data_IF_484166805678
#
_entry.id   IF_484166805678
#
_cell.length_a   1.000
_cell.length_b   1.000
_cell.length_c   1.000
_cell.angle_alpha   90.00
_cell.angle_beta   90.00
_cell.angle_gamma   90.00
#
_symmetry.space_group_name_H-M   'P 1'
#
loop_
_entity.id
_entity.type
_entity.pdbx_description
1 polymer ?
#
# COMPACT_ATOMS: atom_id res chain seq x y z
N UNK A 1 -10.93 -49.91 -19.67
CA UNK A 1 -10.68 -49.01 -19.80
C UNK A 1 -10.87 -48.53 -18.07
N UNK A 2 -9.74 -48.67 -17.15
CA UNK A 2 -9.70 -49.24 -15.88
C UNK A 2 -9.92 -47.94 -14.99
N UNK A 3 -10.11 -48.69 -13.69
CA UNK A 3 -9.93 -47.32 -12.49
C UNK A 3 -9.05 -46.09 -12.42
N UNK A 4 -7.66 -46.74 -12.51
CA UNK A 4 -6.07 -45.94 -12.81
C UNK A 4 -6.34 -44.67 -13.80
N UNK A 5 -7.55 -44.97 -14.67
CA UNK A 5 -7.30 -44.13 -16.01
C UNK A 5 -8.30 -42.72 -15.40
N UNK A 6 -9.32 -42.97 -14.71
CA UNK A 6 -10.04 -42.22 -13.60
C UNK A 6 -9.34 -41.65 -12.42
N UNK A 7 -8.69 -42.14 -12.06
CA UNK A 7 -7.54 -41.65 -10.77
C UNK A 7 -6.95 -40.62 -11.56
N UNK A 8 -5.92 -41.13 -12.66
CA UNK A 8 -5.08 -40.09 -12.93
C UNK A 8 -5.57 -39.14 -13.67
N UNK A 9 -6.77 -38.73 -14.59
CA UNK A 9 -7.40 -37.90 -14.78
C UNK A 9 -7.99 -36.90 -14.49
N UNK A 10 -8.55 -37.39 -12.65
CA UNK A 10 -8.61 -36.79 -11.60
C UNK A 10 -7.62 -36.01 -10.79
N UNK A 11 -6.83 -36.82 -10.53
CA UNK A 11 -4.98 -36.25 -10.27
C UNK A 11 -4.83 -34.59 -10.82
N UNK A 12 -4.23 -35.24 -12.53
CA UNK A 12 -4.33 -34.32 -13.24
C UNK A 12 -5.36 -32.92 -13.09
N UNK A 13 -6.40 -33.37 -13.48
CA UNK A 13 -7.36 -32.03 -13.31
C UNK A 13 -7.40 -31.22 -12.11
N UNK A 14 -6.93 -31.67 -11.11
CA UNK A 14 -7.13 -31.38 -9.58
C UNK A 14 -5.29 -30.58 -9.31
N UNK A 15 -4.26 -31.32 -9.95
CA UNK A 15 -3.31 -30.40 -9.71
C UNK A 15 -3.29 -28.92 -11.27
N UNK A 16 -4.19 -28.83 -11.97
CA UNK A 16 -4.16 -28.47 -13.06
C UNK A 16 -4.98 -27.13 -12.59
N UNK A 17 -6.06 -27.12 -11.46
CA UNK A 17 -6.52 -26.70 -10.93
C UNK A 17 -5.78 -26.05 -9.91
N UNK A 18 -4.75 -26.58 -9.29
CA UNK A 18 -4.32 -25.95 -8.22
C UNK A 18 -3.34 -25.07 -8.95
N UNK A 19 -2.75 -24.97 -9.64
CA UNK A 19 -1.69 -24.44 -10.97
C UNK A 19 -2.15 -23.19 -11.46
N UNK A 20 -3.47 -23.42 -11.47
CA UNK A 20 -4.10 -21.97 -12.44
C UNK A 20 -4.86 -20.90 -11.53
N UNK A 21 -5.44 -21.93 -10.15
CA UNK A 21 -6.12 -21.02 -9.35
C UNK A 21 -5.23 -21.01 -7.69
N UNK A 22 -4.05 -21.66 -7.72
CA UNK A 22 -3.04 -21.87 -6.51
C UNK A 22 -3.25 -20.26 -6.45
N UNK A 23 -2.44 -19.84 -4.96
CA UNK A 23 -2.01 -18.51 -4.80
C UNK A 23 -0.74 -18.72 -5.13
N UNK A 24 -0.84 -17.65 -6.43
CA UNK A 24 0.48 -17.24 -6.70
C UNK A 24 0.97 -16.50 -5.52
N UNK A 25 2.53 -16.95 -5.37
CA UNK A 25 3.19 -16.14 -4.19
C UNK A 25 3.04 -14.42 -4.47
N UNK A 26 2.81 -13.72 -5.71
CA UNK A 26 2.09 -12.28 -5.06
C UNK A 26 1.01 -12.42 -5.04
N UNK A 27 0.93 -12.57 -3.83
CA UNK A 27 -0.23 -12.15 -2.90
C UNK A 27 0.01 -10.68 -3.44
N UNK A 28 -0.78 -9.70 -4.96
CA UNK A 28 -0.74 -8.76 -4.50
C UNK A 28 -1.33 -7.77 -3.53
N UNK A 29 -0.84 -7.46 -2.76
CA UNK A 29 -1.21 -5.95 -1.52
C UNK A 29 -2.26 -5.63 -2.20
N UNK A 30 -3.56 -5.71 -2.20
CA UNK A 30 -4.47 -4.54 -2.78
C UNK A 30 -4.39 -3.65 -2.21
N UNK A 31 -3.38 -2.65 -2.43
CA UNK A 31 -2.63 -1.46 -2.59
C UNK A 31 -4.26 -0.52 -3.19
N UNK A 32 -5.50 -0.61 -1.55
CA UNK A 32 -6.44 0.16 -1.82
C UNK A 32 -6.19 1.88 -1.05
N UNK A 33 -6.49 2.56 -2.24
CA UNK A 33 -5.78 3.57 -1.56
C UNK A 33 -7.16 4.23 -0.34
N UNK A 34 -6.35 5.17 0.47
CA UNK A 34 -7.51 5.78 1.89
C UNK A 34 -7.55 4.52 2.57
N UNK A 35 -6.77 3.45 3.08
CA UNK A 35 -7.27 2.30 3.69
C UNK A 35 -5.88 2.51 4.93
N UNK A 36 -6.35 2.70 6.30
CA UNK A 36 -5.53 2.55 7.26
C UNK A 36 -5.50 1.24 7.38
N UNK A 37 -4.59 0.17 8.32
CA UNK A 37 -4.10 -1.25 8.62
C UNK A 37 -5.07 -1.37 9.57
N UNK A 38 -4.40 -0.03 10.44
CA UNK A 38 -5.49 -0.25 12.37
C UNK A 38 -6.26 1.01 12.64
N UNK A 39 -7.62 0.60 12.89
CA UNK A 39 -8.33 1.76 13.53
C UNK A 39 -8.14 2.63 14.80
N UNK A 40 -6.97 3.46 15.12
CA UNK A 40 -7.06 4.08 16.48
C UNK A 40 -8.37 4.50 16.65
N UNK A 41 -8.54 4.82 17.60
CA UNK A 41 -9.49 6.04 17.99
C UNK A 41 -8.65 7.22 17.89
N UNK A 42 -9.19 8.00 16.71
CA UNK A 42 -8.56 9.25 16.76
C UNK A 42 -9.94 10.74 16.98
N UNK A 43 -9.29 11.51 17.79
CA UNK A 43 -10.30 12.61 18.21
C UNK A 43 -10.65 13.22 17.03
N UNK A 44 -11.98 13.55 16.32
CA UNK A 44 -12.11 14.18 15.50
C UNK A 44 -11.95 15.48 15.66
N UNK A 45 -11.24 16.03 16.74
CA UNK A 45 -10.70 17.13 16.96
C UNK A 45 -9.43 17.22 17.61
N UNK A 46 -7.89 17.78 16.53
CA UNK A 46 -6.74 17.62 17.13
C UNK A 46 -6.14 19.02 18.05
N UNK A 47 -6.20 19.11 18.97
CA UNK A 47 -5.70 19.68 19.94
C UNK A 47 -4.54 19.20 20.43
N UNK A 48 -3.63 19.88 20.55
CA UNK A 48 -2.02 19.10 20.65
C UNK A 48 -1.58 17.80 20.16
N UNK A 49 -2.79 17.20 20.10
CA UNK A 49 -2.68 15.88 18.88
C UNK A 49 -1.65 14.70 20.24
N UNK A 50 -1.55 13.79 19.04
CA UNK A 50 -1.09 12.21 19.51
C UNK A 50 -0.12 12.06 18.61
N UNK A 51 0.85 11.59 19.09
CA UNK A 51 1.85 10.84 18.45
C UNK A 51 1.24 9.78 17.44
N UNK A 52 1.50 9.61 16.28
CA UNK A 52 1.18 8.77 15.39
C UNK A 52 1.71 7.64 15.28
N UNK A 53 1.14 6.33 15.40
CA UNK A 53 2.04 5.18 15.08
C UNK A 53 2.71 5.03 14.13
N UNK A 54 3.65 4.49 13.09
CA UNK A 54 3.99 3.99 12.35
C UNK A 54 3.34 3.24 11.75
N UNK A 55 3.73 3.56 10.21
CA UNK A 55 2.55 2.92 9.22
C UNK A 55 1.01 3.10 9.14
N UNK A 56 0.21 3.68 10.19
CA UNK A 56 -0.94 3.62 10.51
C UNK A 56 -1.46 5.08 9.63
N UNK A 57 -0.85 5.97 8.66
CA UNK A 57 -0.72 6.55 7.55
C UNK A 57 0.10 6.73 6.69
N UNK A 58 -0.38 5.75 5.65
CA UNK A 58 0.92 5.06 4.52
C UNK A 58 0.98 6.35 3.70
N UNK A 59 0.15 6.72 3.74
CA UNK A 59 0.36 8.27 2.90
C UNK A 59 1.06 9.19 3.25
N UNK A 60 1.38 9.30 4.20
CA UNK A 60 2.10 10.43 4.80
C UNK A 60 3.17 10.63 4.27
N UNK A 61 3.43 11.75 3.67
CA UNK A 61 5.28 12.23 3.10
C UNK A 61 5.68 13.50 3.62
N UNK A 62 6.81 13.31 4.00
CA UNK A 62 8.11 14.34 4.57
C UNK A 62 8.61 14.72 3.20
N UNK A 63 8.98 16.24 3.29
CA UNK A 63 9.28 16.67 2.01
C UNK A 63 10.50 17.53 2.58
N UNK A 64 11.62 17.21 2.12
CA UNK A 64 12.88 17.13 2.40
C UNK A 64 13.68 18.62 1.29
N UNK A 65 14.91 19.34 1.90
CA UNK A 65 15.33 19.79 0.77
C UNK A 65 16.84 18.68 0.88
N UNK A 66 17.89 19.71 -0.36
CA UNK A 66 19.28 18.89 -0.64
C UNK A 66 19.80 18.56 0.06
N UNK A 67 19.58 19.76 1.21
CA UNK A 67 20.52 19.46 2.65
C UNK A 67 20.23 18.52 4.02
N UNK A 68 18.75 17.63 3.35
CA UNK A 68 18.26 16.75 4.59
C UNK A 68 17.35 17.77 6.20
N UNK A 69 17.11 18.72 5.43
CA UNK A 69 16.37 19.52 6.30
C UNK A 69 14.40 19.54 5.87
N UNK A 70 13.78 19.43 6.32
CA UNK A 70 12.27 18.69 6.45
C UNK A 70 11.75 20.51 6.52
N UNK A 71 10.95 20.49 5.29
CA UNK A 71 10.53 21.61 5.03
C UNK A 71 8.43 21.94 5.25
N UNK A 72 8.22 20.66 4.94
CA UNK A 72 6.85 20.61 4.26
C UNK A 72 6.55 19.40 4.30
N UNK A 73 5.14 18.76 4.17
CA UNK A 73 4.68 17.46 4.09
C UNK A 73 3.53 17.77 2.75
N UNK A 74 3.42 15.90 2.13
CA UNK A 74 2.57 15.53 1.26
C UNK A 74 1.90 14.68 1.60
N UNK A 75 0.91 14.57 0.58
CA UNK A 75 0.27 12.74 0.47
C UNK A 75 0.18 11.93 -0.66
N UNK A 76 0.49 10.67 -1.00
CA UNK A 76 0.67 10.20 -1.53
C UNK A 76 -0.18 9.74 -1.91
N UNK A 77 -0.54 10.09 -3.59
CA UNK A 77 -2.12 9.61 -3.84
C UNK A 77 -1.47 8.69 -5.19
N UNK A 78 -0.63 7.67 -5.78
CA UNK A 78 -0.16 7.00 -6.56
C UNK A 78 1.60 6.88 -6.53
N UNK A 79 1.69 5.79 -6.69
CA UNK A 79 2.86 4.99 -7.18
C UNK A 79 3.68 6.14 -6.99
N UNK A 80 3.85 6.85 -7.80
CA UNK A 80 4.85 7.98 -8.17
C UNK A 80 4.26 9.58 -8.13
N UNK A 81 3.28 9.94 -7.53
CA UNK A 81 2.91 11.63 -7.36
C UNK A 81 2.60 11.37 -5.98
N UNK A 82 3.14 12.53 -5.03
CA UNK A 82 2.71 13.04 -4.31
C UNK A 82 2.13 14.67 -4.25
N UNK A 83 0.62 15.06 -3.89
CA UNK A 83 0.26 16.21 -3.93
C UNK A 83 1.01 17.01 -2.41
N UNK A 84 0.85 18.24 -2.26
CA UNK A 84 1.53 18.86 -1.28
C UNK A 84 0.87 20.23 -1.98
N UNK A 85 1.16 21.44 -0.98
CA UNK A 85 0.56 22.80 -1.18
C UNK A 85 1.33 23.26 -2.27
N UNK A 86 0.86 24.59 -3.22
CA UNK A 86 1.87 25.18 -3.75
C UNK A 86 2.84 26.10 -3.33
N UNK A 87 2.62 26.44 -1.86
CA UNK A 87 3.50 27.29 -1.53
C UNK A 87 4.84 26.26 -0.98
N UNK A 88 4.70 24.99 -0.89
CA UNK A 88 5.96 24.17 -0.25
C UNK A 88 6.79 23.79 -1.66
N UNK A 89 6.25 24.61 -3.05
CA UNK A 89 7.44 24.81 -4.23
C UNK A 89 8.39 25.24 -4.04
N UNK A 90 9.47 25.39 -3.62
CA UNK A 90 10.51 26.21 -3.47
C UNK A 90 11.51 26.61 -4.78
N UNK A 91 10.42 27.21 -5.40
CA UNK A 91 11.16 27.79 -6.10
C UNK A 91 12.59 28.10 -6.39
N UNK A 92 13.68 27.65 -7.06
CA UNK A 92 15.04 27.28 -7.26
C UNK A 92 15.56 28.64 -7.99
N UNK A 93 15.13 29.98 -7.68
CA UNK A 93 14.64 30.98 -8.47
C UNK A 93 14.41 32.48 -7.62
N UNK A 94 14.60 32.58 -6.54
CA UNK A 94 14.65 33.79 -6.14
C UNK A 94 15.91 33.70 -4.48
#
# INVERSE_FOLDING_TARGET
MGSSYFAFVAIFSILLKISITGPRNGDTLEINCGRRQEQDFVSERIINGTTAHPDHWPWMVALYSADDTFYCGGVLISSQHVLTAAHCYKDKNT
#
